data_IF_373596170292
#
_entry.id   IF_373596170292
#
_cell.length_a   1.000
_cell.length_b   1.000
_cell.length_c   1.000
_cell.angle_alpha   90.00
_cell.angle_beta   90.00
_cell.angle_gamma   90.00
#
_symmetry.space_group_name_H-M   'P 1'
#
loop_
_entity.id
_entity.type
_entity.pdbx_description
1 polymer ?
#
# COMPACT_ATOMS: atom_id res chain seq x y z
N UNK A 1 16.44 4.50 0.36
CA UNK A 1 15.28 4.70 0.71
C UNK A 1 14.59 6.11 -1.02
N UNK A 2 15.30 7.42 -0.45
CA UNK A 2 15.37 8.47 -1.25
C UNK A 2 15.38 8.36 -2.90
N UNK A 3 16.13 7.00 -2.99
CA UNK A 3 16.35 6.24 -4.53
C UNK A 3 15.11 6.01 -4.70
N UNK A 4 14.82 4.88 -4.60
CA UNK A 4 13.11 4.47 -4.46
C UNK A 4 12.33 4.64 -4.60
N UNK A 5 12.28 5.56 -3.71
CA UNK A 5 10.57 6.66 -3.53
C UNK A 5 11.19 7.13 -4.73
N UNK A 6 11.79 8.13 -5.32
CA UNK A 6 12.30 9.11 -6.58
C UNK A 6 11.33 8.29 -8.06
N UNK A 7 12.34 6.58 -8.27
CA UNK A 7 11.82 5.73 -9.17
C UNK A 7 10.38 5.43 -9.03
N UNK A 8 9.72 5.87 -7.90
CA UNK A 8 8.62 5.17 -8.04
C UNK A 8 7.68 6.03 -7.99
N UNK A 9 7.85 7.64 -7.26
CA UNK A 9 7.17 8.53 -7.05
C UNK A 9 7.43 9.91 -7.70
N UNK A 10 8.70 10.53 -8.24
CA UNK A 10 8.70 11.94 -8.49
C UNK A 10 8.87 12.51 -9.48
N UNK A 11 8.63 10.96 -10.52
CA UNK A 11 8.71 11.59 -11.83
C UNK A 11 7.75 10.44 -12.86
N UNK A 12 6.36 9.59 -12.55
CA UNK A 12 5.86 8.50 -12.88
C UNK A 12 5.22 9.20 -14.34
N UNK A 13 4.77 10.50 -14.36
CA UNK A 13 3.87 11.37 -15.33
C UNK A 13 5.61 11.51 -16.27
N UNK A 14 6.76 11.60 -15.71
CA UNK A 14 8.01 12.42 -16.78
C UNK A 14 8.38 10.75 -17.52
N UNK A 15 7.96 9.41 -16.80
CA UNK A 15 8.45 8.38 -17.33
C UNK A 15 8.51 8.17 -18.73
N UNK A 16 9.08 7.71 -19.96
CA UNK A 16 8.86 8.41 -21.09
C UNK A 16 7.91 7.18 -21.24
N UNK A 17 7.63 6.20 -21.30
CA UNK A 17 7.13 4.89 -21.44
C UNK A 17 5.35 5.25 -21.44
N UNK A 18 5.14 6.32 -20.23
CA UNK A 18 4.11 6.80 -19.95
C UNK A 18 3.18 8.18 -20.95
N UNK A 19 4.36 8.27 -22.01
CA UNK A 19 3.96 9.34 -23.39
C UNK A 19 3.53 8.69 -24.19
N UNK A 20 4.59 7.56 -24.32
CA UNK A 20 4.29 6.93 -25.86
C UNK A 20 3.41 6.15 -25.78
N UNK A 21 2.28 6.42 -27.17
CA UNK A 21 0.99 5.23 -27.30
C UNK A 21 1.96 4.02 -27.85
N UNK A 22 2.95 4.03 -27.99
CA UNK A 22 3.51 2.91 -28.40
C UNK A 22 4.04 1.67 -27.43
N UNK A 23 3.96 2.21 -26.14
CA UNK A 23 4.19 1.16 -25.08
C UNK A 23 2.69 0.60 -25.27
N UNK A 24 1.81 0.86 -25.07
CA UNK A 24 0.35 0.37 -25.58
C UNK A 24 0.52 -0.77 -26.94
N UNK A 25 1.18 -0.59 -27.47
CA UNK A 25 1.18 -1.45 -28.46
C UNK A 25 2.54 -2.61 -28.38
N UNK A 26 3.21 -2.49 -27.96
CA UNK A 26 4.58 -3.23 -27.03
C UNK A 26 3.76 -4.33 -26.35
N UNK A 27 3.01 -4.21 -25.25
CA UNK A 27 2.47 -4.86 -24.48
C UNK A 27 1.33 -5.14 -24.61
N UNK A 28 0.38 -4.95 -25.84
CA UNK A 28 -0.66 -5.76 -26.38
C UNK A 28 -0.39 -7.14 -26.24
N UNK A 29 -1.27 -7.93 -25.67
CA UNK A 29 -2.63 -7.86 -25.60
C UNK A 29 -3.27 -7.04 -24.00
N UNK A 30 -1.87 -6.96 -23.20
CA UNK A 30 -1.92 -6.76 -21.77
C UNK A 30 -2.68 -4.78 -21.93
N UNK A 31 -3.20 -4.83 -20.63
CA UNK A 31 -3.65 -3.33 -20.54
C UNK A 31 -2.81 -2.40 -19.64
N UNK A 32 -2.09 -1.34 -20.12
CA UNK A 32 -1.64 -0.26 -19.28
C UNK A 32 -1.98 0.45 -18.20
N UNK A 33 -2.28 -0.40 -16.98
CA UNK A 33 -2.58 0.31 -16.28
C UNK A 33 -1.81 0.96 -14.79
N UNK A 34 -0.90 1.11 -15.60
CA UNK A 34 0.29 2.31 -15.45
C UNK A 34 -0.36 3.64 -15.26
N UNK A 35 -1.34 3.86 -16.80
CA UNK A 35 -1.79 5.20 -16.98
C UNK A 35 -2.69 5.76 -15.96
N UNK A 36 -2.59 4.92 -14.93
CA UNK A 36 -3.38 5.75 -13.48
C UNK A 36 -2.56 5.89 -12.75
N UNK A 37 -1.38 5.85 -13.02
CA UNK A 37 -0.42 6.59 -12.03
C UNK A 37 -0.12 8.02 -12.48
N UNK A 38 -0.57 8.41 -13.40
CA UNK A 38 -0.36 10.08 -14.26
C UNK A 38 -0.13 10.89 -13.17
N UNK A 39 -1.32 11.31 -12.68
CA UNK A 39 -1.54 12.11 -11.72
C UNK A 39 -1.58 12.00 -10.48
N UNK A 40 -0.81 10.63 -9.94
CA UNK A 40 -0.60 10.31 -8.64
C UNK A 40 1.06 11.34 -8.16
N UNK A 41 1.16 12.30 -7.40
CA UNK A 41 2.19 12.71 -6.68
C UNK A 41 2.82 12.58 -5.62
N UNK A 42 2.50 11.68 -4.43
CA UNK A 42 3.05 11.16 -3.24
C UNK A 42 1.86 9.93 -2.87
N UNK A 43 2.81 9.49 -1.93
CA UNK A 43 2.17 8.45 -0.95
C UNK A 43 1.09 7.31 -0.95
N UNK A 44 1.91 6.37 -2.49
CA UNK A 44 0.87 5.60 -2.89
C UNK A 44 2.21 4.21 -3.23
N UNK A 45 2.94 4.03 -2.40
CA UNK A 45 4.54 3.52 -2.40
C UNK A 45 3.80 2.00 -2.93
N UNK A 46 2.56 1.46 -1.86
CA UNK A 46 2.31 0.23 -2.36
C UNK A 46 1.84 0.19 -4.04
N UNK A 47 0.72 0.49 -4.10
CA UNK A 47 0.36 0.91 -5.29
C UNK A 47 1.32 0.90 -6.56
N UNK A 48 2.53 1.96 -6.40
CA UNK A 48 3.50 1.77 -7.10
C UNK A 48 4.31 0.51 -7.62
N UNK A 49 4.47 0.02 -6.25
CA UNK A 49 5.21 -1.32 -5.99
C UNK A 49 4.09 -2.07 -6.85
N UNK A 50 2.99 -2.30 -6.97
CA UNK A 50 2.27 -3.58 -7.65
C UNK A 50 2.75 -2.91 -9.13
N UNK A 51 2.13 -1.67 -9.89
CA UNK A 51 2.47 -1.35 -11.44
C UNK A 51 3.38 -1.73 -11.82
N UNK A 52 4.65 -1.00 -10.96
CA UNK A 52 6.06 -1.78 -11.37
C UNK A 52 6.26 -2.98 -11.72
N UNK A 53 6.04 -3.86 -10.61
CA UNK A 53 6.22 -5.30 -11.00
C UNK A 53 5.03 -5.46 -11.90
N UNK A 54 3.97 -5.33 -12.18
CA UNK A 54 3.38 -5.75 -13.16
C UNK A 54 3.72 -5.31 -14.72
N UNK A 55 4.39 -4.33 -14.66
CA UNK A 55 4.84 -3.95 -15.88
C UNK A 55 6.62 -3.97 -16.05
N UNK A 56 7.16 -4.63 -15.23
CA UNK A 56 8.60 -4.50 -14.93
C UNK A 56 9.68 -4.80 -16.37
N UNK A 57 9.03 -6.09 -16.65
CA UNK A 57 9.64 -6.83 -17.85
C UNK A 57 9.07 -5.90 -19.09
N UNK A 58 7.96 -5.54 -19.74
CA UNK A 58 7.72 -4.71 -20.56
C UNK A 58 7.95 -3.19 -21.00
N UNK A 59 8.38 -2.55 -19.27
CA UNK A 59 9.00 -1.41 -19.53
C UNK A 59 10.98 -1.94 -19.87
N UNK A 60 11.23 -3.22 -19.86
CA UNK A 60 12.30 -3.53 -19.90
C UNK A 60 12.95 -3.73 -21.53
N UNK A 61 11.67 -4.24 -22.01
CA UNK A 61 11.89 -4.40 -23.41
C UNK A 61 11.13 -3.48 -23.76
N UNK A 62 10.66 -2.36 -23.48
CA UNK A 62 10.46 -1.26 -24.05
C UNK A 62 12.15 -0.19 -24.55
N UNK A 63 12.42 -0.08 -23.03
CA UNK A 63 13.89 0.50 -23.01
C UNK A 63 15.16 -0.65 -24.04
N UNK A 64 15.14 -1.34 -24.24
CA UNK A 64 15.76 -1.87 -24.99
C UNK A 64 15.50 -1.70 -26.03
N UNK A 65 14.66 -2.04 -26.94
CA UNK A 65 13.85 -1.63 -28.16
C UNK A 65 14.37 -0.13 -28.77
N UNK A 66 13.95 0.71 -27.75
CA UNK A 66 14.28 2.03 -27.53
C UNK A 66 15.71 2.88 -26.86
N UNK A 67 16.88 2.03 -27.43
CA UNK A 67 18.06 2.00 -26.76
C UNK A 67 18.67 3.57 -26.92
N UNK A 68 17.83 4.52 -28.08
CA UNK A 68 18.91 5.62 -28.71
C UNK A 68 17.65 6.91 -27.28
N UNK A 69 16.56 5.92 -26.18
CA UNK A 69 16.02 7.48 -25.67
C UNK A 69 17.29 7.45 -24.55
N UNK A 70 17.53 8.20 -24.41
CA UNK A 70 18.99 8.86 -23.50
C UNK A 70 18.97 9.92 -22.51
N UNK A 71 17.53 10.14 -22.11
CA UNK A 71 17.45 10.74 -20.79
C UNK A 71 17.38 10.34 -19.90
N UNK A 72 17.90 11.39 -18.69
CA UNK A 72 18.80 10.53 -17.17
C UNK A 72 17.81 9.70 -16.93
N UNK A 73 16.24 9.98 -16.49
CA UNK A 73 15.39 8.90 -16.18
C UNK A 73 15.49 7.34 -16.78
N UNK A 74 15.44 7.59 -18.22
CA UNK A 74 15.31 6.04 -18.63
C UNK A 74 17.20 5.63 -18.52
N UNK A 75 17.84 6.38 -18.60
CA UNK A 75 19.27 5.63 -18.43
C UNK A 75 19.27 4.97 -16.81
N UNK A 76 18.32 6.01 -15.76
CA UNK A 76 18.50 5.52 -14.63
C UNK A 76 17.97 4.45 -14.04
N UNK A 77 16.48 4.07 -15.20
CA UNK A 77 15.81 3.14 -15.29
C UNK A 77 16.04 1.72 -15.71
N UNK A 78 17.17 1.90 -16.72
CA UNK A 78 18.22 0.88 -17.08
C UNK A 78 18.79 0.06 -16.20
N UNK A 79 19.69 0.82 -15.58
CA UNK A 79 20.45 0.29 -14.41
C UNK A 79 20.06 -0.41 -13.09
N UNK A 80 18.23 0.42 -12.87
CA UNK A 80 17.31 -0.23 -12.06
C UNK A 80 16.88 -1.40 -12.46
N UNK A 81 16.90 -1.98 -13.43
CA UNK A 81 16.03 -3.16 -14.56
C UNK A 81 16.91 -4.62 -13.98
N UNK A 82 17.92 -4.08 -14.23
CA UNK A 82 19.17 -5.10 -14.22
C UNK A 82 19.48 -5.72 -12.80
N UNK A 83 18.56 -4.64 -11.63
CA UNK A 83 18.95 -4.82 -10.45
C UNK A 83 17.52 -5.97 -9.82
N UNK A 84 18.54 -7.51 -9.80
CA UNK A 84 17.27 -8.13 -10.15
C UNK A 84 16.75 -8.58 -7.93
N UNK A 85 17.11 -7.67 -7.33
CA UNK A 85 17.14 -7.59 -5.64
C UNK A 85 15.86 -6.85 -5.53
N UNK A 86 15.35 -5.89 -6.27
CA UNK A 86 14.36 -4.73 -6.34
C UNK A 86 12.87 -5.77 -6.75
N UNK A 87 13.05 -6.67 -7.59
CA UNK A 87 11.68 -7.26 -7.59
C UNK A 87 11.16 -8.39 -6.04
N UNK A 88 11.84 -8.21 -5.84
CA UNK A 88 11.47 -9.16 -3.92
C UNK A 88 11.40 -7.86 -2.65
N UNK A 89 11.68 -6.59 -3.27
CA UNK A 89 11.42 -5.34 -2.36
C UNK A 89 9.94 -5.49 -2.65
N UNK A 90 9.71 -5.13 -3.72
CA UNK A 90 8.55 -4.52 -5.05
C UNK A 90 7.24 -5.59 -4.57
N UNK A 91 8.02 -6.58 -4.35
CA UNK A 91 6.58 -7.95 -4.25
C UNK A 91 6.14 -7.71 -2.61
N UNK A 92 7.50 -7.68 -1.29
CA UNK A 92 6.96 -7.60 -0.13
C UNK A 92 6.33 -6.35 0.14
N UNK A 93 6.67 -5.17 -0.53
CA UNK A 93 5.81 -3.96 -0.52
C UNK A 93 4.23 -3.98 -0.91
N UNK A 94 4.28 -4.69 -1.62
CA UNK A 94 2.84 -4.92 -2.56
C UNK A 94 2.09 -5.53 -1.74
N UNK A 95 2.26 -7.16 -0.82
CA UNK A 95 1.73 -7.84 -0.06
C UNK A 95 1.23 -6.82 0.73
N UNK A 96 2.44 -6.28 1.40
CA UNK A 96 1.60 -5.22 2.49
C UNK A 96 0.67 -4.26 2.21
N UNK A 97 0.55 -3.83 0.93
CA UNK A 97 -0.20 -3.28 0.23
C UNK A 97 -1.82 -3.98 0.45
N UNK A 98 -1.57 -5.25 -0.49
CA UNK A 98 -2.97 -5.91 -0.38
C UNK A 98 -3.42 -6.04 0.89
N UNK A 99 -2.63 -6.70 1.88
CA UNK A 99 -3.19 -7.39 3.28
C UNK A 99 -3.05 -6.26 4.52
N UNK A 100 -2.80 -5.05 4.36
CA UNK A 100 -2.70 -3.87 5.39
C UNK A 100 -2.66 -2.33 5.01
N UNK A 101 -2.28 -2.19 4.11
CA UNK A 101 -2.26 -0.38 3.47
C UNK A 101 -3.61 -0.03 2.92
N UNK A 102 -4.20 -0.62 1.90
CA UNK A 102 -5.37 -0.91 1.15
C UNK A 102 -6.34 -0.84 2.10
N UNK A 103 -6.96 -1.88 2.79
CA UNK A 103 -8.12 -2.58 3.97
C UNK A 103 -8.01 -1.37 4.70
N UNK A 104 -6.86 -1.23 5.31
CA UNK A 104 -6.92 -0.16 6.31
C UNK A 104 -7.27 1.29 5.34
N UNK A 105 -7.08 1.62 4.56
CA UNK A 105 -7.25 2.98 4.13
C UNK A 105 -8.62 2.81 3.76
N UNK A 106 -9.46 1.76 3.20
CA UNK A 106 -10.87 1.37 2.79
C UNK A 106 -11.44 1.80 3.94
N UNK A 107 -11.12 1.18 5.48
CA UNK A 107 -11.49 1.43 6.38
C UNK A 107 -11.89 3.04 7.03
N UNK A 108 -11.12 3.83 7.20
CA UNK A 108 -10.80 4.81 7.33
C UNK A 108 -11.30 5.69 6.13
N UNK A 109 -11.29 5.84 5.10
CA UNK A 109 -12.60 6.09 4.34
C UNK A 109 -13.28 5.89 3.98
N UNK A 110 -14.20 4.75 4.69
CA UNK A 110 -15.66 3.95 4.54
C UNK A 110 -16.65 5.55 5.82
N UNK A 111 -17.54 5.89 4.50
CA UNK A 111 -18.05 6.91 5.28
C UNK A 111 -19.57 6.49 6.49
N UNK A 112 -19.37 5.27 6.82
CA UNK A 112 -19.96 4.13 7.50
C UNK A 112 -19.18 3.91 9.05
N UNK A 113 -17.92 4.18 9.16
CA UNK A 113 -16.61 3.66 10.24
C UNK A 113 -16.64 4.63 10.80
N UNK A 114 -16.57 4.23 12.48
CA UNK A 114 -17.03 5.41 13.43
C UNK A 114 -15.88 4.68 14.23
N UNK A 115 -15.58 6.30 15.40
CA UNK A 115 -14.70 5.46 16.90
C UNK A 115 -14.57 4.44 17.24
N UNK A 116 -16.19 4.16 17.65
CA UNK A 116 -16.24 2.80 18.13
C UNK A 116 -15.67 1.37 17.00
N UNK A 117 -15.74 1.70 16.23
CA UNK A 117 -15.27 0.72 14.92
C UNK A 117 -13.83 0.70 14.91
N UNK A 118 -12.87 1.97 14.82
CA UNK A 118 -12.03 1.97 14.80
C UNK A 118 -11.25 1.59 15.97
N UNK A 119 -11.74 1.83 17.21
CA UNK A 119 -10.99 1.29 18.58
C UNK A 119 -10.73 -0.54 18.58
N UNK A 120 -11.77 -1.05 17.82
CA UNK A 120 -11.61 -2.92 17.69
C UNK A 120 -10.89 -3.03 16.24
N UNK A 121 -10.69 -2.16 15.69
CA UNK A 121 -9.98 -2.13 13.88
C UNK A 121 -8.58 -1.78 14.66
N UNK A 122 -8.63 -1.14 15.22
CA UNK A 122 -6.88 -0.70 15.27
C UNK A 122 -6.13 -1.31 16.28
N UNK A 123 -7.06 -1.96 17.64
CA UNK A 123 -6.21 -2.54 18.25
C UNK A 123 -6.13 -4.10 17.78
N UNK A 124 -7.07 -5.02 16.92
CA UNK A 124 -6.97 -6.06 15.97
C UNK A 124 -5.74 -5.94 14.88
N UNK A 125 -5.83 -4.69 14.10
CA UNK A 125 -4.58 -4.29 13.20
C UNK A 125 -3.09 -4.48 14.42
N UNK A 126 -3.07 -4.35 15.17
CA UNK A 126 -1.81 -4.25 16.14
C UNK A 126 -1.26 -5.56 16.09
N UNK A 127 -2.38 -6.56 16.85
CA UNK A 127 -2.30 -7.79 16.91
C UNK A 127 -2.15 -8.40 16.01
N UNK A 128 -2.19 -8.08 14.64
CA UNK A 128 -2.02 -9.00 14.01
C UNK A 128 -0.66 -8.60 12.87
N UNK A 129 -0.12 -7.48 13.26
CA UNK A 129 0.65 -7.15 12.94
C UNK A 129 2.09 -8.02 13.79
N UNK A 130 1.79 -8.23 15.02
CA UNK A 130 2.95 -8.87 15.89
C UNK A 130 2.90 -10.00 16.03
N UNK A 131 1.63 -10.71 15.22
CA UNK A 131 1.69 -12.01 15.98
C UNK A 131 1.65 -12.78 14.11
N UNK A 132 0.71 -12.36 13.15
CA UNK A 132 0.90 -13.16 12.12
C UNK A 132 2.36 -13.69 11.30
N UNK A 133 2.40 -14.52 11.00
CA UNK A 133 3.71 -15.23 10.40
C UNK A 133 3.94 -14.47 9.30
N UNK A 134 4.53 -14.25 8.62
CA UNK A 134 5.02 -13.66 6.95
C UNK A 134 3.96 -14.38 6.37
N UNK A 135 4.69 -15.39 6.13
CA UNK A 135 4.13 -17.19 5.17
C UNK A 135 2.71 -17.17 4.80
N UNK A 136 1.72 -16.29 5.73
CA UNK A 136 0.10 -16.31 5.81
C UNK A 136 -0.03 -15.30 4.50
N UNK A 137 0.71 -14.23 4.41
CA UNK A 137 0.57 -13.11 3.52
C UNK A 137 0.85 -13.10 2.07
N UNK A 138 1.52 -14.21 1.54
CA UNK A 138 1.60 -14.83 0.36
C UNK A 138 0.01 -15.29 -0.21
N UNK A 139 -0.99 -14.74 -0.31
CA UNK A 139 -2.24 -15.53 -0.12
C UNK A 139 -2.93 -14.27 -1.19
N UNK A 140 -4.04 -14.60 -2.19
CA UNK A 140 -5.00 -13.13 -2.31
C UNK A 140 -6.17 -13.30 -0.92
N UNK A 141 -5.82 -14.26 -0.09
CA UNK A 141 -7.20 -15.02 0.21
C UNK A 141 -7.25 -13.89 1.50
N UNK A 142 -8.55 -13.50 2.37
CA UNK A 142 -8.65 -12.81 3.52
C UNK A 142 -7.68 -13.06 4.73
N UNK A 143 -6.84 -12.78 5.39
CA UNK A 143 -5.79 -13.44 6.47
C UNK A 143 -5.52 -12.56 7.69
N UNK A 144 -6.40 -11.48 7.10
CA UNK A 144 -6.30 -10.22 8.57
C UNK A 144 -7.69 -9.85 8.92
N UNK A 145 -8.05 -10.43 9.66
CA UNK A 145 -9.62 -10.10 10.53
C UNK A 145 -9.58 -8.68 10.77
N UNK A 146 -9.04 -7.74 11.00
CA UNK A 146 -9.14 -5.97 11.24
C UNK A 146 -9.99 -5.84 10.72
N UNK A 147 -10.34 -5.62 8.78
CA UNK A 147 -11.67 -5.69 8.12
C UNK A 147 -12.43 -6.90 8.06
N UNK A 148 -13.95 -6.56 7.38
CA UNK A 148 -14.50 -7.84 7.32
C UNK A 148 -14.27 -8.07 5.65
N UNK A 149 -14.61 -9.46 5.16
CA UNK A 149 -14.08 -9.97 3.83
C UNK A 149 -14.89 -8.75 2.96
N UNK A 150 -15.86 -8.53 3.12
CA UNK A 150 -16.38 -7.31 1.84
C UNK A 150 -15.74 -6.23 1.88
N UNK A 151 -15.00 -6.07 3.02
CA UNK A 151 -14.36 -4.51 2.89
C UNK A 151 -12.51 -4.72 2.18
N UNK A 152 -12.40 -6.18 2.65
CA UNK A 152 -10.88 -6.97 2.40
C UNK A 152 -11.28 -7.09 0.38
N UNK A 153 -12.66 -7.44 -0.16
CA UNK A 153 -12.53 -7.75 -1.24
C UNK A 153 -12.86 -6.36 -2.11
N UNK A 154 -13.76 -5.48 -1.79
CA UNK A 154 -13.34 -4.01 -2.38
C UNK A 154 -12.35 -3.67 -2.74
N UNK A 155 -11.60 -3.48 -1.10
CA UNK A 155 -10.06 -2.93 -1.62
C UNK A 155 -9.12 -3.43 -2.18
N UNK A 156 -9.14 -4.80 -3.06
CA UNK A 156 -8.26 -5.23 -3.68
C UNK A 156 -8.02 -4.47 -4.62
N UNK A 157 -6.55 -4.34 -5.62
CA UNK A 157 -6.19 -3.88 -7.01
C UNK A 157 -7.03 -4.89 -7.72
N UNK A 158 -7.02 -4.83 -8.86
CA UNK A 158 -7.32 -5.32 -10.29
C UNK A 158 -6.85 -6.67 -10.48
N UNK A 159 -7.04 -8.06 -10.54
CA UNK A 159 -6.99 -9.17 -10.04
C UNK A 159 -5.67 -9.57 -10.81
N UNK A 160 -5.45 -9.13 -12.22
CA UNK A 160 -4.42 -9.37 -12.81
C UNK A 160 -2.95 -9.07 -12.28
N UNK A 161 -2.79 -7.57 -11.45
CA UNK A 161 -1.85 -7.22 -10.43
C UNK A 161 -1.80 -8.18 -9.40
N UNK A 162 -2.80 -8.97 -8.26
CA UNK A 162 -3.21 -9.60 -7.64
C UNK A 162 -2.33 -11.00 -7.81
N UNK A 163 -2.14 -11.11 -8.68
CA UNK A 163 -1.62 -12.44 -9.58
C UNK A 163 -0.37 -12.36 -9.84
N UNK A 164 0.23 -11.17 -10.09
CA UNK A 164 1.21 -10.69 -10.87
C UNK A 164 2.70 -10.82 -8.80
N UNK A 165 1.77 -9.91 -8.29
CA UNK A 165 1.95 -9.97 -7.21
C UNK A 165 2.94 -11.24 -6.24
N UNK A 166 1.73 -12.15 -6.04
CA UNK A 166 1.45 -13.55 -5.74
C UNK A 166 2.55 -14.73 -6.67
N UNK A 167 2.43 -14.00 -7.94
CA UNK A 167 3.61 -15.00 -8.67
C UNK A 167 4.93 -14.98 -8.42
N UNK A 168 5.24 -13.39 -8.24
CA UNK A 168 6.42 -12.95 -7.99
C UNK A 168 6.77 -13.12 -6.45
N UNK A 169 5.91 -12.90 -5.55
CA UNK A 169 6.07 -12.97 -4.34
C UNK A 169 6.63 -14.88 -4.06
N UNK A 170 5.99 -15.57 -4.66
CA UNK A 170 6.29 -16.84 -4.97
C UNK A 170 7.50 -17.70 -5.68
N UNK A 171 7.88 -16.62 -6.22
CA UNK A 171 9.19 -17.16 -7.31
C UNK A 171 10.34 -16.63 -6.56
N UNK A 172 10.85 -15.33 -5.46
CA UNK A 172 11.36 -14.74 -4.39
C UNK A 172 10.97 -15.04 -3.05
N UNK A 173 10.49 -16.37 -2.89
CA UNK A 173 9.91 -16.56 -1.57
C UNK A 173 10.48 -16.14 -0.39
N UNK A 174 11.42 -16.80 -0.43
CA UNK A 174 12.27 -16.22 1.11
C UNK A 174 12.65 -14.77 1.20
N UNK A 175 13.50 -14.29 0.55
CA UNK A 175 12.93 -12.68 0.35
C UNK A 175 13.08 -12.16 0.50
N UNK A 176 11.45 -12.55 -0.02
CA UNK A 176 10.05 -11.75 0.36
C UNK A 176 9.66 -11.66 1.34
N UNK A 177 9.49 -13.53 2.51
CA UNK A 177 9.68 -13.45 3.87
C UNK A 177 10.11 -12.59 4.80
N UNK A 178 11.50 -12.13 4.47
CA UNK A 178 12.26 -11.66 4.91
C UNK A 178 12.05 -9.91 5.60
N UNK A 179 11.72 -9.58 4.01
CA UNK A 179 11.40 -8.47 3.79
C UNK A 179 10.09 -7.83 4.66
N UNK A 180 8.81 -8.68 3.98
CA UNK A 180 7.37 -8.79 5.10
C UNK A 180 7.68 -8.63 6.61
N UNK A 181 8.77 -9.43 7.10
CA UNK A 181 8.61 -9.96 8.68
C UNK A 181 9.24 -8.41 8.93
N UNK A 182 10.71 -7.80 8.60
CA UNK A 182 10.86 -6.07 8.75
C UNK A 182 10.23 -5.47 8.60
N UNK A 183 9.04 -5.63 7.65
CA UNK A 183 8.18 -4.69 7.48
C UNK A 183 7.17 -4.29 8.61
N UNK A 184 6.43 -5.43 8.76
CA UNK A 184 5.30 -5.82 9.82
C UNK A 184 6.09 -5.74 11.51
N UNK A 185 7.10 -5.99 11.89
CA UNK A 185 7.96 -5.18 12.92
C UNK A 185 7.70 -3.76 12.96
N UNK A 186 8.04 -3.11 12.08
CA UNK A 186 8.21 -1.57 11.59
C UNK A 186 6.82 -0.53 11.96
N UNK A 187 6.70 -1.73 11.25
CA UNK A 187 4.77 -1.00 11.02
C UNK A 187 3.99 -1.13 12.03
N UNK A 188 4.07 -2.19 13.03
CA UNK A 188 3.62 -2.22 14.13
C UNK A 188 4.23 -1.34 14.99
N UNK A 189 5.49 -1.39 15.60
CA UNK A 189 5.98 -0.05 16.22
C UNK A 189 5.45 1.46 16.23
N UNK A 190 5.82 1.30 14.54
CA UNK A 190 5.05 2.63 14.41
C UNK A 190 3.46 2.96 14.62
N UNK A 191 2.60 2.15 14.19
CA UNK A 191 1.28 2.44 14.39
C UNK A 191 1.03 2.14 16.04
N UNK A 192 1.73 1.29 16.93
CA UNK A 192 1.48 1.64 18.63
C UNK A 192 1.92 2.93 18.42
N UNK A 193 2.91 3.78 18.18
CA UNK A 193 3.31 5.10 18.58
C UNK A 193 2.65 6.19 18.06
N UNK A 194 2.13 6.11 17.21
CA UNK A 194 1.09 6.94 16.53
C UNK A 194 -0.22 6.68 16.92
N UNK A 195 -1.02 5.50 17.09
CA UNK A 195 -1.98 5.63 17.72
C UNK A 195 -2.37 4.70 18.55
N UNK A 196 -1.20 4.36 19.46
CA UNK A 196 -1.44 3.68 20.64
C UNK A 196 -2.18 4.50 21.57
N UNK A 197 -1.56 5.22 22.04
CA UNK A 197 -1.78 6.37 23.59
C UNK A 197 -3.39 7.00 23.31
N UNK A 198 -3.66 6.89 21.61
CA UNK A 198 -5.08 7.30 21.39
C UNK A 198 -5.93 6.75 21.39
N UNK A 199 -5.70 5.16 21.24
CA UNK A 199 -6.79 4.27 21.29
C UNK A 199 -6.86 3.12 22.11
N UNK A 200 -5.81 3.29 22.92
CA UNK A 200 -5.85 2.38 24.27
C UNK A 200 -5.40 0.86 23.82
N UNK A 201 -3.92 0.73 22.15
CA UNK A 201 -3.30 -0.26 22.74
C UNK A 201 -1.99 -0.36 22.43
N UNK A 202 -1.19 -1.29 22.38
CA UNK A 202 0.28 -1.61 22.17
C UNK A 202 0.85 -1.09 23.46
N UNK A 203 2.12 -1.23 23.39
CA UNK A 203 3.48 -0.48 24.80
C UNK A 203 2.80 0.77 25.43
N UNK A 204 2.33 1.44 24.29
CA UNK A 204 2.18 2.90 24.73
C UNK A 204 0.82 3.70 24.89
N UNK A 205 0.54 2.40 25.20
CA UNK A 205 -1.64 2.81 25.57
C UNK A 205 -1.26 3.69 26.80
N UNK A 206 -0.50 3.53 27.74
CA UNK A 206 -0.83 4.37 29.05
C UNK A 206 0.48 5.23 29.14
N UNK A 207 0.94 5.93 28.14
CA UNK A 207 1.51 7.15 28.08
C UNK A 207 1.24 7.92 27.98
N UNK A 208 1.45 9.16 28.45
CA UNK A 208 0.97 10.33 28.78
C UNK A 208 1.78 11.39 27.49
N UNK A 209 0.97 10.87 26.48
CA UNK A 209 1.66 11.37 25.23
C UNK A 209 1.15 13.08 25.19
N UNK A 210 0.73 13.56 26.31
CA UNK A 210 -0.18 15.24 26.46
C UNK A 210 -0.49 15.17 25.09
N UNK A 211 -1.53 14.06 24.80
CA UNK A 211 -2.85 13.86 23.78
C UNK A 211 -3.44 14.09 24.82
N UNK A 212 -4.79 15.49 24.87
CA UNK A 212 -5.48 15.95 25.34
C UNK A 212 -7.03 15.05 25.40
N UNK A 213 -6.88 14.04 24.07
CA UNK A 213 -7.91 13.05 24.27
C UNK A 213 -7.32 11.82 23.92
N UNK A 214 -8.14 11.10 25.10
CA UNK A 214 -7.94 9.06 24.90
C UNK A 214 -8.77 8.53 24.79
N UNK A 215 -9.47 8.14 23.48
CA UNK A 215 -10.74 7.55 23.06
C UNK A 215 -10.99 6.76 24.14
N UNK A 216 -10.13 5.61 23.85
CA UNK A 216 -10.51 4.40 24.85
C UNK A 216 -10.77 4.59 25.94
N UNK A 217 -10.65 5.99 27.07
CA UNK A 217 -11.40 6.17 28.35
C UNK A 217 -12.68 6.94 28.26
N UNK A 218 -13.16 7.66 26.97
CA UNK A 218 -14.22 8.13 26.97
C UNK A 218 -15.36 7.16 27.50
N UNK A 219 -16.37 7.80 27.81
CA UNK A 219 -17.55 7.52 28.52
C UNK A 219 -18.50 6.80 27.04
N UNK A 220 -19.84 6.02 27.49
CA UNK A 220 -20.66 5.91 26.31
C UNK A 220 -20.77 7.05 25.68
N UNK A 221 -21.71 8.04 26.40
CA UNK A 221 -22.43 9.11 25.90
C UNK A 221 -21.13 10.15 25.23
N UNK A 222 -20.08 10.25 25.33
CA UNK A 222 -18.91 10.64 24.62
C UNK A 222 -18.89 10.12 23.33
N UNK A 223 -18.57 9.03 23.68
CA UNK A 223 -18.19 7.98 22.81
C UNK A 223 -19.35 8.11 21.74
N UNK A 224 -20.57 8.28 21.77
CA UNK A 224 -21.95 8.34 20.96
C UNK A 224 -21.50 9.14 19.92
N UNK A 225 -21.20 10.75 20.98
CA UNK A 225 -21.25 12.19 20.19
C UNK A 225 -20.49 12.09 19.57
N UNK A 226 -18.79 11.42 19.35
CA UNK A 226 -17.83 10.82 18.33
C UNK A 226 -18.14 10.26 17.23
N UNK A 227 -19.69 9.60 17.37
CA UNK A 227 -19.83 8.51 16.32
C UNK A 227 -20.25 9.28 15.24
N UNK A 228 -20.59 10.91 15.52
CA UNK A 228 -21.33 11.53 14.63
C UNK A 228 -20.77 12.38 14.19
N UNK A 229 -19.06 12.33 14.15
CA UNK A 229 -18.17 13.35 13.57
C UNK A 229 -17.34 12.20 12.82
N UNK A 230 -17.48 13.15 11.65
CA UNK A 230 -16.94 11.94 10.59
C UNK A 230 -14.83 11.91 10.57
N UNK A 231 -14.45 10.63 10.83
CA UNK A 231 -13.22 10.38 10.98
C UNK A 231 -12.73 10.79 9.97
N UNK A 232 -13.04 11.13 8.44
CA UNK A 232 -12.26 11.76 7.25
C UNK A 232 -13.08 12.63 6.73
N UNK A 233 -12.86 13.81 6.49
CA UNK A 233 -13.07 14.89 5.81
C UNK A 233 -13.17 15.07 3.96
N UNK A 234 -12.32 13.71 3.77
CA UNK A 234 -12.42 13.47 2.60
C UNK A 234 -12.93 12.89 1.83
N UNK A 235 -14.19 12.31 2.20
CA UNK A 235 -15.43 11.67 2.04
C UNK A 235 -16.21 12.68 1.52
N UNK A 236 -16.56 13.94 1.94
CA UNK A 236 -17.03 15.04 1.20
C UNK A 236 -15.99 15.97 -0.06
N UNK A 237 -15.83 15.03 -0.75
CA UNK A 237 -15.63 15.83 -2.19
C UNK A 237 -17.32 15.32 -2.90
N UNK A 238 -17.75 16.80 -2.81
CA UNK A 238 -18.87 17.19 -3.97
C UNK A 238 -18.36 16.37 -4.75
N UNK A 239 -19.69 15.47 -5.72
CA UNK A 239 -19.97 15.29 -6.51
C UNK A 239 -20.34 16.42 -7.17
N UNK A 240 -19.14 17.06 -7.80
CA UNK A 240 -19.22 18.33 -9.17
C UNK A 240 -18.92 17.45 -10.33
N UNK A 241 -20.16 16.68 -10.40
CA UNK A 241 -20.56 16.89 -12.02
C UNK A 241 -19.40 17.36 -13.10
#
# INVERSE_FOLDING_TARGET
>A
MKCLTNFITKDYSAKPWNRFSQISLIISPKKNLSITMKDHRFNRLTDCAMYLLYHLDDISQFLDKHSSILNEIAILDRDFLEMEVLKPIYAGVAIIGIHITRPFHHIILDPETNYSTLLDVFKQLYLHLTTIKPEFLITKEHVLNFSTRDQYEKSLPKECLVETIIETAEEFRSPVLNIIKLILVKFADGFAHQKGAIFGFGNQKDDDTKSVLKISNLDQDSLNKLNKVQIHNLGKKELLE
#
